data_IF_264222468989
#
_entry.id   IF_264222468989
#
_cell.length_a   1.000
_cell.length_b   1.000
_cell.length_c   1.000
_cell.angle_alpha   90.00
_cell.angle_beta   90.00
_cell.angle_gamma   90.00
#
_symmetry.space_group_name_H-M   'P 1'
#
loop_
_entity.id
_entity.type
_entity.pdbx_description
1 polymer ?
#
# COMPACT_ATOMS: atom_id res chain seq x y z
N UNK A 1 -14.20 -30.79 19.53
CA UNK A 1 -13.31 -30.31 18.96
C UNK A 1 -13.13 -29.03 17.82
N UNK A 2 -12.52 -28.75 18.09
CA UNK A 2 -12.56 -27.63 16.83
C UNK A 2 -12.12 -27.69 15.53
N UNK A 3 -13.09 -27.81 14.98
CA UNK A 3 -12.51 -28.24 12.81
C UNK A 3 -11.96 -26.85 12.65
N UNK A 4 -10.44 -26.75 12.34
CA UNK A 4 -9.85 -25.99 11.85
C UNK A 4 -8.91 -26.01 10.14
N UNK A 5 -10.48 -26.36 9.92
CA UNK A 5 -10.21 -26.41 7.94
C UNK A 5 -12.09 -26.10 7.92
N UNK A 6 -13.02 -25.70 8.80
CA UNK A 6 -13.97 -25.20 8.16
C UNK A 6 -14.10 -23.39 7.71
N UNK A 7 -14.91 -23.13 7.08
CA UNK A 7 -14.75 -21.18 7.27
C UNK A 7 -15.24 -20.74 8.76
N UNK A 8 -14.59 -20.17 9.12
CA UNK A 8 -15.12 -19.33 9.88
C UNK A 8 -16.65 -18.62 9.67
N UNK A 9 -17.65 -18.90 10.50
CA UNK A 9 -18.72 -18.70 10.76
C UNK A 9 -19.39 -17.22 10.20
N UNK A 10 -18.71 -16.17 10.30
CA UNK A 10 -18.46 -14.41 10.08
C UNK A 10 -18.67 -14.38 8.82
N UNK A 11 -17.95 -15.28 8.15
CA UNK A 11 -17.65 -14.82 6.26
C UNK A 11 -19.22 -14.93 5.65
N UNK A 12 -20.16 -15.85 6.54
CA UNK A 12 -21.85 -15.64 6.46
C UNK A 12 -22.54 -14.56 6.29
N UNK A 13 -22.48 -13.36 7.61
CA UNK A 13 -22.66 -12.61 7.64
C UNK A 13 -22.29 -11.15 6.68
N UNK A 14 -21.12 -11.65 6.20
CA UNK A 14 -20.45 -10.65 4.91
C UNK A 14 -20.79 -11.07 3.51
N UNK A 15 -21.44 -12.10 4.05
CA UNK A 15 -22.61 -12.92 2.45
C UNK A 15 -21.07 -13.78 1.45
N UNK A 16 -19.92 -13.87 2.09
CA UNK A 16 -19.46 -14.88 1.35
C UNK A 16 -19.62 -16.41 1.76
N UNK A 17 -19.99 -17.01 0.85
CA UNK A 17 -20.23 -18.63 0.74
C UNK A 17 -19.71 -19.48 0.36
N UNK A 18 -18.63 -19.15 -0.79
CA UNK A 18 -17.84 -19.94 -1.18
C UNK A 18 -15.92 -19.39 -0.86
N UNK A 19 -14.88 -20.21 -1.19
CA UNK A 19 -13.92 -20.05 -0.86
C UNK A 19 -12.92 -19.27 -1.91
N UNK A 20 -13.73 -19.46 -3.07
CA UNK A 20 -13.40 -18.60 -4.34
C UNK A 20 -14.32 -16.77 -4.50
N UNK A 21 -14.74 -16.87 -4.01
CA UNK A 21 -15.41 -15.62 -3.34
C UNK A 21 -14.74 -14.69 -2.65
N UNK A 22 -14.26 -15.82 -1.79
CA UNK A 22 -13.24 -15.10 -0.26
C UNK A 22 -12.25 -14.59 -1.01
N UNK A 23 -11.37 -15.69 -1.64
CA UNK A 23 -10.04 -15.61 -2.04
C UNK A 23 -10.51 -14.18 -2.95
N UNK A 24 -11.33 -13.94 -4.27
CA UNK A 24 -11.09 -12.80 -5.08
C UNK A 24 -11.28 -11.34 -4.41
N UNK A 25 -11.95 -11.77 -2.95
CA UNK A 25 -12.24 -10.74 -2.08
C UNK A 25 -11.17 -10.14 -1.24
N UNK A 26 -10.78 -10.81 -0.44
CA UNK A 26 -10.23 -10.58 0.32
C UNK A 26 -8.76 -11.05 0.46
N UNK A 27 -8.23 -12.14 -0.48
CA UNK A 27 -6.70 -12.11 -0.84
C UNK A 27 -6.22 -11.18 -1.83
N UNK A 28 -5.83 -10.07 -1.39
CA UNK A 28 -5.19 -8.99 -2.55
C UNK A 28 -4.00 -9.70 -2.94
N UNK A 29 -3.77 -9.65 -3.81
CA UNK A 29 -2.57 -10.43 -4.91
C UNK A 29 -1.76 -8.81 -5.54
N UNK A 30 -0.67 -8.53 -4.88
CA UNK A 30 0.26 -7.95 -4.78
C UNK A 30 0.93 -7.51 -6.52
N UNK A 31 1.09 -6.49 -6.46
CA UNK A 31 1.82 -6.33 -8.09
C UNK A 31 3.07 -5.39 -7.63
N UNK A 32 4.04 -6.29 -7.40
CA UNK A 32 5.45 -5.12 -6.95
C UNK A 32 6.20 -5.13 -8.53
N UNK A 33 6.57 -3.91 -8.46
CA UNK A 33 7.96 -3.90 -9.50
C UNK A 33 8.92 -4.22 -8.87
N UNK A 34 9.97 -4.52 -10.38
CA UNK A 34 11.76 -5.34 -9.91
C UNK A 34 12.13 -4.30 -8.71
N UNK A 35 11.99 -3.03 -8.78
CA UNK A 35 12.48 -2.17 -8.16
C UNK A 35 12.41 -2.25 -6.18
N UNK A 36 11.59 -3.53 -5.86
CA UNK A 36 10.83 -3.41 -4.81
C UNK A 36 11.94 -4.30 -4.13
N UNK A 37 12.77 -4.08 -3.15
CA UNK A 37 13.62 -5.23 -2.16
C UNK A 37 12.92 -6.70 -1.72
N UNK A 38 14.02 -7.43 -2.30
CA UNK A 38 13.47 -9.44 -1.90
C UNK A 38 13.25 -9.47 -0.81
N UNK A 39 13.58 -8.65 0.46
CA UNK A 39 13.01 -8.67 1.74
C UNK A 39 11.96 -8.14 1.94
N UNK A 40 11.23 -7.33 1.42
CA UNK A 40 9.99 -6.50 1.32
C UNK A 40 9.10 -8.05 1.09
N UNK A 41 9.25 -8.98 -0.07
CA UNK A 41 8.32 -9.64 -1.17
C UNK A 41 8.11 -10.88 -0.58
N UNK A 42 9.40 -11.31 0.31
CA UNK A 42 9.25 -12.44 1.17
C UNK A 42 8.28 -12.18 2.66
N UNK A 43 8.44 -11.11 3.38
CA UNK A 43 7.97 -10.45 4.27
C UNK A 43 6.16 -10.50 3.76
N UNK A 44 5.76 -10.14 2.46
CA UNK A 44 4.43 -10.17 2.00
C UNK A 44 3.91 -11.29 1.80
N UNK A 45 4.94 -12.42 1.30
CA UNK A 45 4.48 -13.32 1.16
C UNK A 45 3.86 -13.98 2.39
N UNK A 46 3.99 -13.93 3.23
CA UNK A 46 3.63 -14.05 4.82
C UNK A 46 2.50 -13.16 4.84
N UNK A 47 2.01 -12.40 4.84
CA UNK A 47 1.35 -11.17 4.99
C UNK A 47 -0.29 -12.12 3.95
N UNK A 48 0.17 -11.89 2.67
CA UNK A 48 -0.84 -12.85 2.01
C UNK A 48 -1.40 -14.08 2.25
N UNK A 49 -0.38 -14.65 2.38
CA UNK A 49 -0.73 -16.06 3.58
C UNK A 49 -1.59 -16.36 4.42
N UNK A 50 -1.19 -15.17 5.33
CA UNK A 50 -2.13 -14.44 6.27
C UNK A 50 -3.61 -14.35 6.33
N UNK A 51 -3.89 -13.23 5.29
CA UNK A 51 -4.88 -13.03 4.57
C UNK A 51 -6.06 -14.43 3.86
N UNK A 52 -5.25 -15.55 3.44
CA UNK A 52 -5.41 -16.60 2.80
C UNK A 52 -6.07 -17.44 3.70
N UNK A 53 -5.27 -17.67 4.73
CA UNK A 53 -5.83 -18.11 5.98
C UNK A 53 -6.72 -18.02 6.76
N UNK A 54 -7.42 -16.66 6.82
CA UNK A 54 -8.71 -16.19 7.89
C UNK A 54 -9.79 -16.63 7.08
N UNK A 55 -10.12 -17.45 5.49
CA UNK A 55 -10.74 -17.73 5.67
C UNK A 55 -11.31 -19.14 6.62
N UNK A 56 -10.35 -19.79 7.32
CA UNK A 56 -10.84 -20.71 8.28
C UNK A 56 -10.57 -20.15 9.80
N UNK A 57 -10.08 -18.30 10.00
CA UNK A 57 -10.33 -18.19 11.03
C UNK A 57 -9.97 -16.52 10.87
N UNK A 58 -10.74 -15.40 11.36
CA UNK A 58 -11.11 -14.39 11.18
C UNK A 58 -9.98 -13.32 11.44
N UNK A 59 -9.96 -13.79 13.23
CA UNK A 59 -8.72 -12.82 13.42
C UNK A 59 -7.51 -12.71 12.44
N UNK A 60 -7.10 -13.76 12.06
CA UNK A 60 -6.14 -13.84 11.24
C UNK A 60 -5.81 -13.04 10.02
N UNK A 61 -6.95 -12.22 9.79
CA UNK A 61 -6.81 -11.02 8.88
C UNK A 61 -6.16 -9.88 9.62
N UNK A 62 -6.87 -9.54 10.78
CA UNK A 62 -6.12 -8.25 11.06
C UNK A 62 -4.59 -8.40 11.28
N UNK A 63 -4.23 -9.55 11.66
CA UNK A 63 -3.03 -10.18 11.61
C UNK A 63 -2.35 -9.63 10.51
N UNK A 64 -2.79 -10.23 9.89
CA UNK A 64 -1.80 -9.75 8.04
C UNK A 64 -2.12 -8.28 7.60
N UNK A 65 -2.89 -7.38 8.52
CA UNK A 65 -2.87 -5.99 8.41
C UNK A 65 -1.45 -5.80 9.01
N UNK A 66 -1.71 -5.83 10.35
CA UNK A 66 -0.71 -5.47 11.68
C UNK A 66 0.69 -6.17 11.15
N UNK A 67 1.03 -6.98 10.02
CA UNK A 67 2.41 -7.67 9.60
C UNK A 67 2.39 -6.43 8.12
N UNK A 68 1.82 -6.22 7.06
CA UNK A 68 1.77 -4.92 6.12
C UNK A 68 2.18 -3.91 6.79
N UNK A 69 1.77 -3.34 8.06
CA UNK A 69 2.47 -2.42 8.85
C UNK A 69 3.47 -2.50 9.04
N UNK A 70 4.52 -3.75 9.80
CA UNK A 70 5.00 -3.41 9.70
C UNK A 70 6.50 -3.64 8.99
N UNK A 71 5.70 -4.13 7.71
CA UNK A 71 6.33 -3.97 6.63
C UNK A 71 6.49 -2.68 5.84
N UNK A 72 6.17 -1.71 6.05
CA UNK A 72 5.99 -0.40 5.64
C UNK A 72 7.05 0.55 6.51
N UNK A 73 7.18 -0.10 7.80
CA UNK A 73 8.37 0.66 8.40
C UNK A 73 9.90 0.01 8.38
N UNK A 74 9.40 -1.52 7.56
CA UNK A 74 10.98 -2.21 7.69
C UNK A 74 11.04 -1.32 5.66
N UNK A 75 9.95 -1.04 5.15
CA UNK A 75 10.30 -0.79 3.48
C UNK A 75 10.81 1.09 4.00
N UNK A 76 10.63 1.79 4.97
CA UNK A 76 11.30 3.12 4.72
C UNK A 76 12.82 2.95 5.68
N UNK A 77 12.77 1.98 6.24
CA UNK A 77 14.27 1.76 7.09
C UNK A 77 14.93 1.15 5.60
N UNK A 78 14.76 0.67 4.86
CA UNK A 78 15.61 -0.05 4.08
C UNK A 78 15.77 1.32 3.17
N UNK A 79 14.76 2.15 2.32
CA UNK A 79 15.00 3.53 1.59
C UNK A 79 15.54 4.42 2.33
N UNK A 80 15.38 4.44 3.65
CA UNK A 80 16.53 5.43 4.19
C UNK A 80 18.16 4.76 4.37
N UNK A 81 18.65 3.90 4.24
CA UNK A 81 19.65 3.17 3.96
C UNK A 81 20.25 3.30 3.01
N UNK A 82 19.44 3.10 1.84
CA UNK A 82 20.05 3.12 0.34
C UNK A 82 19.96 4.51 -0.26
N UNK A 83 19.20 5.56 0.44
CA UNK A 83 19.32 7.06 0.21
C UNK A 83 20.95 7.81 1.46
N UNK A 84 21.38 6.46 2.01
CA UNK A 84 22.33 7.22 2.85
C UNK A 84 21.56 7.87 4.09
N UNK A 85 20.30 7.48 4.21
CA UNK A 85 20.11 8.61 5.83
C UNK A 85 20.50 7.24 6.87
N UNK A 86 21.48 7.54 8.01
CA UNK A 86 21.05 6.55 8.77
C UNK A 86 20.76 6.69 9.85
N UNK A 87 20.34 5.46 10.68
CA UNK A 87 18.78 4.80 11.07
C UNK A 87 18.85 5.04 12.44
N UNK A 88 20.44 5.05 13.08
CA UNK A 88 20.19 5.83 14.77
C UNK A 88 21.39 7.17 14.44
N UNK A 89 20.67 7.72 15.96
CA UNK A 89 21.51 9.37 16.39
C UNK A 89 22.12 8.48 17.76
N UNK A 90 23.19 9.21 18.24
CA UNK A 90 23.98 9.02 19.58
C UNK A 90 22.97 9.98 20.28
N UNK A 91 22.66 8.78 21.56
CA UNK A 91 22.12 9.95 23.12
C UNK A 91 23.04 10.27 23.53
N UNK A 92 22.39 11.14 24.76
CA UNK A 92 23.32 12.14 25.61
C UNK A 92 24.17 11.29 26.26
N UNK A 93 24.40 9.91 26.42
CA UNK A 93 25.24 8.89 26.98
C UNK A 93 26.46 8.56 26.22
N UNK A 94 26.41 8.64 24.71
CA UNK A 94 27.11 8.39 23.66
C UNK A 94 27.10 7.17 22.69
N UNK A 95 25.80 6.92 23.59
CA UNK A 95 25.24 5.16 23.32
C UNK A 95 24.36 5.83 21.44
N UNK A 96 24.46 4.54 20.62
CA UNK A 96 23.45 4.82 19.74
C UNK A 96 22.37 4.19 19.82
N UNK A 97 21.27 4.84 19.63
CA UNK A 97 19.50 4.81 19.85
C UNK A 97 19.07 5.05 18.49
N UNK A 98 18.20 3.84 17.98
CA UNK A 98 17.37 3.91 17.10
C UNK A 98 16.66 5.01 16.86
N UNK A 99 16.36 5.77 15.44
CA UNK A 99 15.32 7.23 15.07
C UNK A 99 14.26 6.78 15.18
N UNK A 100 13.47 7.46 15.92
CA UNK A 100 11.90 7.20 15.67
C UNK A 100 11.54 7.30 14.09
N UNK A 101 10.55 6.27 13.75
CA UNK A 101 10.03 6.05 12.52
C UNK A 101 9.38 7.60 11.64
N UNK A 102 9.26 8.38 12.66
CA UNK A 102 8.36 9.67 12.11
C UNK A 102 9.72 10.77 11.18
N UNK A 103 11.36 10.50 12.39
CA UNK A 103 12.32 10.81 11.87
C UNK A 103 12.89 10.31 10.84
N UNK A 104 12.77 9.22 10.39
CA UNK A 104 13.55 8.37 9.43
C UNK A 104 12.21 9.28 7.63
N UNK A 105 11.22 9.23 8.07
CA UNK A 105 10.08 9.42 7.40
C UNK A 105 10.62 11.52 6.53
N UNK A 106 10.57 12.05 7.67
CA UNK A 106 10.97 13.73 7.63
C UNK A 106 11.85 13.74 7.20
N UNK A 107 13.43 13.20 7.36
CA UNK A 107 14.54 13.19 6.18
C UNK A 107 14.63 12.67 5.34
N UNK A 108 14.14 11.39 5.34
CA UNK A 108 13.76 10.99 3.50
C UNK A 108 12.79 11.66 3.03
N UNK A 109 11.93 12.68 3.10
CA UNK A 109 10.86 13.28 2.42
C UNK A 109 11.49 14.98 2.59
N UNK A 110 12.91 15.29 3.17
CA UNK A 110 13.87 16.18 2.26
C UNK A 110 14.40 15.85 1.48
N UNK A 111 14.64 14.47 1.62
CA UNK A 111 15.88 13.96 0.64
C UNK A 111 15.45 14.02 -0.81
N UNK A 112 14.14 13.28 -0.84
CA UNK A 112 13.23 12.75 -1.77
C UNK A 112 11.87 13.76 -2.10
N UNK A 113 11.77 14.82 -2.46
CA UNK A 113 11.04 16.04 -2.44
C UNK A 113 9.77 15.48 -3.44
N UNK A 114 9.65 14.75 -4.44
CA UNK A 114 9.07 14.48 -5.37
C UNK A 114 8.02 13.53 -4.55
N UNK A 115 8.33 12.76 -4.05
CA UNK A 115 7.62 11.55 -3.57
C UNK A 115 7.24 11.94 -2.40
N UNK A 116 7.93 12.87 -1.55
CA UNK A 116 7.21 13.51 -0.17
C UNK A 116 5.70 13.68 -0.47
N UNK A 117 5.42 14.89 -1.24
CA UNK A 117 3.93 14.73 -1.15
C UNK A 117 2.59 13.52 -1.28
N UNK A 118 3.86 12.33 -1.88
CA UNK A 118 2.95 10.91 -2.16
C UNK A 118 3.31 9.75 -0.92
N UNK A 119 4.12 10.26 0.00
CA UNK A 119 4.30 9.40 0.87
C UNK A 119 3.87 9.73 2.02
N UNK A 120 3.67 11.03 2.22
CA UNK A 120 3.90 11.80 3.34
C UNK A 120 2.58 11.30 4.46
N UNK A 121 1.42 12.00 3.45
CA UNK A 121 -0.20 10.93 4.33
C UNK A 121 -0.73 9.83 4.34
N UNK A 122 0.11 8.95 3.44
CA UNK A 122 -0.09 7.56 3.63
C UNK A 122 0.88 6.73 4.69
N UNK A 123 2.09 7.55 4.70
CA UNK A 123 2.87 7.09 6.28
C UNK A 123 2.24 7.98 7.29
N UNK A 124 1.32 8.59 7.31
CA UNK A 124 0.73 9.07 8.68
C UNK A 124 -0.44 8.37 8.67
N UNK A 125 -1.08 7.83 7.81
CA UNK A 125 -2.30 7.16 8.07
C UNK A 125 -1.92 5.69 8.28
N UNK A 126 -0.59 5.51 7.80
CA UNK A 126 -0.35 3.77 8.37
C UNK A 126 0.06 3.72 9.77
N UNK A 127 0.58 4.75 10.32
CA UNK A 127 1.12 5.04 11.66
C UNK A 127 -0.23 4.74 12.61
N UNK A 128 -1.19 5.67 12.01
CA UNK A 128 -2.40 5.97 12.47
C UNK A 128 -3.60 4.72 13.23
N UNK A 129 -3.00 3.60 11.82
CA UNK A 129 -3.95 2.42 11.85
C UNK A 129 -3.26 1.53 12.43
N UNK A 130 -1.59 1.39 12.11
CA UNK A 130 -0.77 0.63 13.49
C UNK A 130 -1.13 1.12 14.87
N UNK A 131 -1.45 2.55 15.35
CA UNK A 131 -2.06 2.81 17.00
C UNK A 131 -3.14 1.71 17.45
N UNK A 132 -4.01 2.05 16.22
CA UNK A 132 -5.17 1.15 16.20
C UNK A 132 -4.89 0.09 17.01
N UNK A 133 -4.64 -1.03 16.02
CA UNK A 133 -4.43 -2.10 15.85
C UNK A 133 -3.68 -3.02 17.21
N UNK A 134 -2.42 -2.07 17.55
CA UNK A 134 -1.49 -2.66 18.67
C UNK A 134 -2.27 -1.82 20.16
N UNK A 135 -2.82 -0.98 20.21
CA UNK A 135 -4.07 -1.10 21.51
C UNK A 135 -5.49 -1.21 21.40
N UNK A 136 -5.66 -2.63 21.39
CA UNK A 136 -7.01 -2.60 21.16
C UNK A 136 -7.52 -2.84 22.65
N UNK A 137 -8.74 -1.96 22.96
CA UNK A 137 -9.07 -1.38 24.14
C UNK A 137 -10.06 -2.70 24.60
N UNK A 138 -10.40 -3.57 23.65
CA UNK A 138 -11.70 -4.84 24.30
C UNK A 138 -11.09 -5.98 23.17
N UNK A 139 -11.44 -7.71 23.44
CA UNK A 139 -11.19 -8.37 22.34
C UNK A 139 -12.75 -8.02 21.45
N UNK A 140 -11.95 -7.71 20.69
CA UNK A 140 -12.12 -7.31 19.25
C UNK A 140 -12.08 -7.48 17.43
N UNK A 141 -12.19 -7.70 16.70
CA UNK A 141 -11.78 -8.09 15.13
C UNK A 141 -11.90 -7.17 14.31
N UNK A 142 -11.45 -5.95 13.71
CA UNK A 142 -12.13 -5.48 12.42
C UNK A 142 -11.91 -5.66 11.41
N UNK A 143 -11.39 -7.08 10.95
CA UNK A 143 -11.36 -7.80 9.56
C UNK A 143 -11.86 -7.29 8.41
N UNK A 144 -12.87 -7.27 8.21
CA UNK A 144 -13.43 -6.91 6.55
C UNK A 144 -13.23 -5.32 6.56
N UNK A 145 -13.39 -4.59 7.91
CA UNK A 145 -13.39 -3.18 8.04
C UNK A 145 -12.01 -2.74 7.56
N UNK A 146 -11.13 -3.45 7.35
CA UNK A 146 -9.13 -3.23 7.84
C UNK A 146 -9.21 -3.78 5.80
N UNK A 147 -9.51 -4.06 5.44
CA UNK A 147 -9.74 -4.70 4.22
C UNK A 147 -8.93 -3.92 3.03
N UNK A 148 -9.56 -2.44 2.97
CA UNK A 148 -9.61 -1.60 1.80
C UNK A 148 -8.29 -0.13 2.18
N UNK A 149 -7.82 -0.68 3.30
CA UNK A 149 -6.25 -0.42 3.82
C UNK A 149 -5.11 -1.61 3.46
N UNK A 150 -5.37 -2.56 2.60
CA UNK A 150 -4.29 -3.32 2.39
C UNK A 150 -3.78 -3.09 0.95
N UNK A 151 -4.53 -2.57 -0.15
CA UNK A 151 -3.89 -1.66 -1.46
C UNK A 151 -3.30 -0.88 -1.18
N UNK A 152 -4.07 0.21 -0.55
CA UNK A 152 -2.80 1.39 -0.05
C UNK A 152 -1.47 1.37 0.53
N UNK A 153 -1.55 0.07 1.54
CA UNK A 153 -0.27 -0.15 2.23
C UNK A 153 0.78 -0.75 0.81
N UNK A 154 0.39 -1.25 0.05
CA UNK A 154 0.71 -2.73 -1.34
C UNK A 154 1.29 -0.93 -1.64
N UNK A 155 0.56 -0.58 -2.29
CA UNK A 155 1.14 0.73 -3.65
C UNK A 155 2.03 1.93 -2.56
N UNK A 156 2.32 2.23 -1.17
CA UNK A 156 3.06 2.63 -0.41
C UNK A 156 4.51 1.90 -0.62
N UNK A 157 4.49 0.91 -0.16
CA UNK A 157 5.53 -0.01 -0.95
C UNK A 157 6.64 -0.24 -2.35
N UNK A 158 5.49 0.06 -3.02
CA UNK A 158 5.98 0.21 -4.76
C UNK A 158 6.82 1.70 -4.62
N UNK A 159 5.84 2.43 -4.08
CA UNK A 159 6.14 3.96 -4.33
C UNK A 159 7.22 4.57 -3.11
N UNK A 160 7.80 3.52 -2.02
CA UNK A 160 8.73 3.88 -1.31
C UNK A 160 10.30 3.04 -2.05
N UNK A 161 9.93 2.29 -3.12
CA UNK A 161 11.30 1.39 -3.66
C UNK A 161 11.43 2.40 -4.86
N UNK A 162 10.76 3.26 -5.53
CA UNK A 162 11.02 3.78 -6.52
C UNK A 162 11.93 4.67 -5.89
N UNK A 163 12.75 5.04 -7.30
CA UNK A 163 13.90 6.00 -7.18
C UNK A 163 13.01 7.22 -7.53
N UNK A 164 13.99 8.53 -7.01
CA UNK A 164 13.07 9.83 -7.04
C UNK A 164 13.43 10.47 -8.50
N UNK A 165 14.31 10.00 -9.35
CA UNK A 165 14.06 10.21 -10.34
C UNK A 165 13.33 9.37 -11.39
N UNK A 166 13.06 8.21 -10.84
CA UNK A 166 11.73 7.74 -11.64
C UNK A 166 10.44 8.69 -11.46
N UNK A 167 10.19 8.55 -10.53
CA UNK A 167 9.12 9.76 -10.13
C UNK A 167 9.15 10.92 -10.83
N UNK A 168 10.01 11.72 -10.89
CA UNK A 168 10.55 13.27 -11.70
C UNK A 168 10.10 12.82 -13.09
N UNK A 169 10.56 11.69 -13.90
CA UNK A 169 10.57 11.53 -14.94
C UNK A 169 8.44 11.05 -15.05
N UNK A 170 8.33 9.73 -14.63
CA UNK A 170 6.84 10.07 -14.49
C UNK A 170 6.34 11.07 -14.40
N UNK A 171 6.19 11.56 -13.65
CA UNK A 171 5.53 13.25 -13.64
C UNK A 171 5.43 14.18 -14.91
N UNK A 172 7.03 14.09 -14.54
CA UNK A 172 7.16 14.78 -16.64
C UNK A 172 6.58 14.75 -17.73
N UNK A 173 6.63 13.30 -17.94
CA UNK A 173 5.93 12.16 -18.90
C UNK A 173 4.50 13.07 -18.97
N UNK A 174 3.71 12.71 -17.54
CA UNK A 174 2.54 12.85 -17.57
C UNK A 174 2.30 14.21 -17.72
N UNK A 175 3.26 15.26 -17.57
CA UNK A 175 2.39 16.43 -17.43
C UNK A 175 2.70 17.01 -19.47
N UNK A 176 3.47 16.45 -19.81
CA UNK A 176 3.59 16.25 -21.08
C UNK A 176 2.30 15.87 -22.29
N UNK A 177 2.15 14.68 -21.44
CA UNK A 177 0.46 14.03 -21.88
C UNK A 177 -0.66 14.78 -21.76
N UNK A 178 -0.79 15.53 -20.08
CA UNK A 178 -1.37 16.65 -20.73
C UNK A 178 -1.68 17.67 -21.03
N UNK A 179 -0.63 18.13 -21.38
CA UNK A 179 -0.53 18.93 -22.28
C UNK A 179 -0.91 18.29 -23.80
N UNK A 180 -0.23 17.56 -24.00
CA UNK A 180 -0.50 16.97 -25.73
C UNK A 180 -1.97 16.53 -25.92
N UNK A 181 -3.24 16.32 -24.64
CA UNK A 181 -4.20 16.28 -24.25
C UNK A 181 -5.23 16.86 -23.88
N UNK A 182 -4.48 18.31 -24.32
CA UNK A 182 -5.61 19.41 -23.51
C UNK A 182 -6.43 19.88 -24.78
N UNK A 183 -6.11 19.78 -25.89
CA UNK A 183 -7.34 19.65 -26.68
C UNK A 183 -8.29 18.79 -26.86
N UNK A 184 -7.62 17.51 -26.05
CA UNK A 184 -8.86 16.28 -25.62
C UNK A 184 -9.77 16.63 -24.69
N UNK A 185 -9.81 17.87 -24.29
CA UNK A 185 -10.24 18.07 -22.81
C UNK A 185 -11.42 18.78 -22.95
N UNK A 186 -11.16 19.52 -24.04
CA UNK A 186 -12.59 20.80 -24.40
C UNK A 186 -13.20 20.75 -25.72
N UNK A 187 -13.29 19.13 -25.83
CA UNK A 187 -13.88 19.01 -27.49
C UNK A 187 -14.41 17.64 -27.66
N UNK A 188 -15.67 17.79 -27.92
CA UNK A 188 -16.18 16.36 -28.80
C UNK A 188 -15.76 15.84 -29.76
N UNK A 189 -15.22 14.78 -29.15
CA UNK A 189 -14.53 13.47 -30.02
C UNK A 189 -15.33 12.50 -30.61
N UNK A 190 -15.39 11.89 -31.77
CA UNK A 190 -15.88 10.13 -31.81
C UNK A 190 -14.46 9.58 -31.40
N UNK A 191 -14.78 8.57 -31.08
CA UNK A 191 -14.28 7.12 -30.30
C UNK A 191 -14.79 6.16 -31.42
N UNK A 192 -13.87 5.50 -32.67
CA UNK A 192 -14.42 4.14 -32.27
C UNK A 192 -13.67 3.34 -32.08
N UNK A 193 -14.59 2.22 -31.29
CA UNK A 193 -14.08 1.03 -30.28
C UNK A 193 -15.27 -0.12 -31.44
N UNK A 194 -14.64 -1.26 -31.72
CA UNK A 194 -14.99 -2.78 -31.49
C UNK A 194 -16.11 -2.49 -32.72
N UNK A 195 -16.33 -1.49 -33.69
CA UNK A 195 -17.08 -1.57 -34.53
C UNK A 195 -18.23 -0.25 -34.17
N UNK A 196 -17.80 0.17 -32.80
CA UNK A 196 -18.94 1.39 -32.45
C UNK A 196 -18.66 2.60 -32.05
N UNK A 197 -19.01 3.68 -33.20
CA UNK A 197 -18.69 5.09 -32.67
C UNK A 197 -19.34 5.61 -31.50
N UNK A 198 -18.20 6.17 -30.65
CA UNK A 198 -18.44 6.94 -29.20
C UNK A 198 -18.21 7.76 -29.16
N UNK A 199 -19.20 8.55 -28.83
CA UNK A 199 -19.02 10.19 -28.49
C UNK A 199 -18.46 10.48 -27.15
N UNK A 200 -16.99 10.80 -27.38
CA UNK A 200 -16.46 11.61 -26.24
C UNK A 200 -16.59 13.00 -25.63
N UNK A 201 -16.83 13.44 -24.79
CA UNK A 201 -16.93 14.70 -24.44
C UNK A 201 -16.10 15.18 -23.91
N UNK A 202 -14.92 14.65 -23.36
CA UNK A 202 -13.51 14.67 -22.79
C UNK A 202 -12.58 13.59 -23.11
N UNK A 203 -11.50 13.58 -23.04
CA UNK A 203 -10.79 12.36 -22.41
C UNK A 203 -9.14 13.02 -21.91
N UNK A 204 -8.89 12.37 -20.66
CA UNK A 204 -7.94 13.05 -20.11
C UNK A 204 -6.92 11.28 -19.53
N UNK A 205 -5.53 11.90 -19.46
CA UNK A 205 -4.37 10.59 -19.42
C UNK A 205 -4.77 10.44 -17.89
N UNK A 206 -4.99 8.58 -17.96
CA UNK A 206 -4.81 7.89 -16.92
C UNK A 206 -3.98 8.41 -15.62
N UNK A 207 -4.60 8.95 -14.92
CA UNK A 207 -3.80 9.30 -13.19
C UNK A 207 -3.78 7.78 -12.44
N UNK A 208 -2.60 7.05 -12.26
CA UNK A 208 -2.63 5.96 -11.80
C UNK A 208 -2.61 6.55 -10.01
N UNK A 209 -3.90 5.96 -9.42
CA UNK A 209 -4.15 6.28 -7.86
C UNK A 209 -3.36 4.79 -7.09
#
# INVERSE_FOLDING_TARGET
MKDWYRPDAIWEYFGIKAREDYVQQYVFEARFHAGVPEDILRAYATASQLMAQAWHHYPLYDESITKLLFLVEMAVKLRCAQVGITLSTTNATGRPRAKHLQKLIEELAQLEPHKAGQFQNPLDHARTLRNLVAHPGHYSHAGTMLRHHVQPLVNLLNLLSLDEAAVMRAADYLSQLEQQCQALGEGLMGLEWKGSNILLTRAWPLRAH
#
